data_IF_515138985961
#
_entry.id   IF_515138985961
#
_cell.length_a   1.000
_cell.length_b   1.000
_cell.length_c   1.000
_cell.angle_alpha   90.00
_cell.angle_beta   90.00
_cell.angle_gamma   90.00
#
_symmetry.space_group_name_H-M   'P 1'
#
loop_
_entity.id
_entity.type
_entity.pdbx_description
1 polymer ?
#
# COMPACT_ATOMS: atom_id res chain seq x y z
N UNK A 1 0.87 -13.40 -6.57
CA UNK A 1 1.27 -12.02 -4.97
C UNK A 1 1.25 -12.99 -3.37
N UNK A 2 2.07 -12.98 -3.33
CA UNK A 2 1.81 -13.56 -1.62
C UNK A 2 1.69 -12.97 -0.75
N UNK A 3 1.39 -13.23 0.36
CA UNK A 3 1.08 -12.56 2.23
C UNK A 3 2.38 -11.71 2.51
N UNK A 4 3.39 -11.89 2.28
CA UNK A 4 4.87 -11.72 2.25
C UNK A 4 5.19 -10.32 1.52
N UNK A 5 5.08 -10.62 0.28
CA UNK A 5 5.18 -9.39 -0.70
C UNK A 5 4.10 -8.15 -0.48
N UNK A 6 2.82 -9.11 -0.07
CA UNK A 6 1.81 -7.46 0.40
C UNK A 6 2.16 -7.00 1.60
N UNK A 7 2.60 -7.27 2.36
CA UNK A 7 3.40 -6.79 3.81
C UNK A 7 4.39 -5.78 3.38
N UNK A 8 5.15 -6.15 2.50
CA UNK A 8 6.75 -5.45 2.31
C UNK A 8 6.11 -4.67 1.50
N UNK A 9 5.28 -4.73 0.55
CA UNK A 9 4.54 -3.32 -0.48
C UNK A 9 3.24 -1.99 0.59
N UNK A 10 3.01 -2.98 1.43
CA UNK A 10 1.90 -2.29 2.44
C UNK A 10 2.83 -1.28 3.47
N UNK A 11 3.77 -1.51 3.68
CA UNK A 11 4.76 -0.98 4.54
C UNK A 11 5.48 0.06 3.72
N UNK A 12 5.51 0.09 2.28
CA UNK A 12 6.60 0.90 1.88
C UNK A 12 5.32 1.95 1.27
N UNK A 13 3.64 1.10 1.09
CA UNK A 13 2.76 2.11 0.61
C UNK A 13 2.64 3.61 2.12
N UNK A 14 2.83 2.69 3.12
CA UNK A 14 2.03 3.59 4.56
C UNK A 14 3.25 4.63 4.27
N UNK A 15 4.78 4.53 4.36
CA UNK A 15 5.95 5.18 4.59
C UNK A 15 5.03 6.24 3.21
N UNK A 16 5.18 6.08 2.14
CA UNK A 16 5.09 6.98 0.99
C UNK A 16 3.40 7.88 1.25
N UNK A 17 2.69 7.47 1.19
CA UNK A 17 0.99 8.05 2.01
C UNK A 17 1.64 8.82 3.48
N UNK A 18 2.62 8.87 4.34
CA UNK A 18 2.94 9.82 5.45
C UNK A 18 3.77 11.01 4.63
N UNK A 19 4.72 10.20 3.91
CA UNK A 19 5.38 11.70 3.01
C UNK A 19 4.54 12.49 2.10
N UNK A 20 3.61 11.35 1.94
CA UNK A 20 2.89 11.96 0.81
C UNK A 20 2.86 11.99 -0.58
N UNK A 21 3.95 11.21 -1.09
CA UNK A 21 4.63 10.92 -2.29
C UNK A 21 4.07 10.91 -3.54
N UNK A 22 3.39 11.18 -4.64
CA UNK A 22 2.56 10.61 -5.39
C UNK A 22 3.46 9.66 -6.17
N UNK A 23 4.31 10.39 -6.55
CA UNK A 23 5.56 9.00 -7.47
C UNK A 23 5.58 7.84 -7.29
N UNK A 24 6.07 7.28 -6.03
CA UNK A 24 5.97 6.31 -4.89
C UNK A 24 5.26 5.35 -4.94
N UNK A 25 3.50 5.91 -4.41
CA UNK A 25 2.35 5.97 -4.32
C UNK A 25 2.34 5.17 -6.06
N UNK A 26 2.11 5.57 -6.93
CA UNK A 26 2.14 5.18 -8.71
C UNK A 26 2.81 4.17 -8.84
N UNK A 27 4.63 4.09 -8.31
CA UNK A 27 5.70 3.23 -8.46
C UNK A 27 4.78 1.90 -8.16
N UNK A 28 4.43 2.10 -7.11
CA UNK A 28 4.50 0.80 -5.95
C UNK A 28 2.89 -0.13 -5.98
N UNK A 29 2.29 1.09 -6.89
CA UNK A 29 0.51 0.54 -7.30
C UNK A 29 0.79 0.05 -9.14
N UNK A 30 1.79 0.06 -9.78
CA UNK A 30 1.88 0.22 -11.19
C UNK A 30 2.22 -1.47 -11.40
N UNK A 31 1.13 -1.71 -12.69
CA UNK A 31 1.13 -3.29 -12.48
C UNK A 31 0.60 -4.40 -11.91
N UNK A 32 0.12 -3.69 -10.98
CA UNK A 32 -0.93 -4.38 -9.78
C UNK A 32 -2.31 -4.44 -10.58
N UNK A 33 -2.50 -6.03 -10.59
CA UNK A 33 -4.06 -5.72 -10.33
C UNK A 33 -5.10 -5.46 -9.56
N UNK A 34 -6.45 -4.69 -9.99
CA UNK A 34 -7.55 -4.04 -8.86
C UNK A 34 -7.36 -5.03 -7.50
N UNK A 35 -7.50 -6.12 -7.83
CA UNK A 35 -7.08 -6.93 -6.61
C UNK A 35 -5.94 -7.16 -5.54
N UNK A 36 -4.83 -7.02 -6.42
CA UNK A 36 -3.55 -7.16 -5.81
C UNK A 36 -3.36 -5.77 -4.77
N UNK A 37 -3.83 -5.04 -5.52
CA UNK A 37 -3.79 -3.21 -5.08
C UNK A 37 -4.22 -2.81 -4.20
N UNK A 38 -5.44 -3.53 -4.16
CA UNK A 38 -6.45 -3.29 -2.69
C UNK A 38 -5.64 -4.25 -1.51
N UNK A 39 -5.11 -5.52 -1.38
CA UNK A 39 -3.98 -6.48 -0.72
C UNK A 39 -3.09 -5.17 -0.23
N UNK A 40 -2.29 -4.55 -1.09
CA UNK A 40 -1.74 -4.05 -0.35
C UNK A 40 -1.31 -2.93 0.13
N UNK A 41 -3.00 -2.53 -0.21
CA UNK A 41 -3.85 -0.56 0.70
C UNK A 41 -4.09 -0.88 1.95
N UNK A 42 -4.96 -2.46 2.09
CA UNK A 42 -5.12 -3.18 3.40
C UNK A 42 -3.63 -3.27 4.55
N UNK A 43 -2.53 -3.95 4.04
CA UNK A 43 -1.42 -4.25 4.37
C UNK A 43 -0.94 -2.75 4.70
N UNK A 44 -1.05 -1.91 4.23
CA UNK A 44 -0.62 -0.44 4.17
C UNK A 44 -1.32 0.51 5.55
N UNK A 45 -3.02 0.24 5.18
CA UNK A 45 -3.75 0.07 6.26
C UNK A 45 -3.24 -0.27 7.78
N UNK A 46 -3.45 -1.54 7.80
CA UNK A 46 -2.45 -2.01 9.11
C UNK A 46 -1.41 -1.38 9.74
N UNK A 47 -0.36 -1.39 8.58
CA UNK A 47 0.73 -1.21 9.24
C UNK A 47 0.33 0.29 9.71
N UNK A 48 -0.13 1.06 9.47
CA UNK A 48 -0.66 2.47 9.97
C UNK A 48 -1.33 2.43 11.33
N UNK A 49 -1.58 1.13 11.65
CA UNK A 49 -2.82 0.74 13.00
C UNK A 49 -4.20 1.41 12.73
N UNK A 50 -4.21 1.13 11.47
CA UNK A 50 -5.85 1.34 10.89
C UNK A 50 -6.29 2.69 10.48
N UNK A 51 -5.10 3.66 10.82
CA UNK A 51 -5.34 5.34 10.57
C UNK A 51 -5.86 5.20 9.06
N UNK A 52 -5.79 4.89 7.74
CA UNK A 52 -6.02 4.48 6.66
C UNK A 52 -7.60 4.50 6.52
N UNK A 53 -8.17 5.88 6.37
CA UNK A 53 -9.58 6.32 6.14
C UNK A 53 -9.33 6.40 4.58
N UNK A 54 -10.09 5.09 4.05
CA UNK A 54 -10.52 4.89 2.26
C UNK A 54 -11.88 6.10 2.37
N UNK A 55 -11.66 7.27 2.35
CA UNK A 55 -13.05 8.46 2.03
C UNK A 55 -13.51 8.34 0.32
#
# INVERSE_FOLDING_TARGET
>A
MTAAEARTRGARLAAALDDADPVEIRSILRGLTPRQALRVVRAAAAAQGGRLRIG
#
